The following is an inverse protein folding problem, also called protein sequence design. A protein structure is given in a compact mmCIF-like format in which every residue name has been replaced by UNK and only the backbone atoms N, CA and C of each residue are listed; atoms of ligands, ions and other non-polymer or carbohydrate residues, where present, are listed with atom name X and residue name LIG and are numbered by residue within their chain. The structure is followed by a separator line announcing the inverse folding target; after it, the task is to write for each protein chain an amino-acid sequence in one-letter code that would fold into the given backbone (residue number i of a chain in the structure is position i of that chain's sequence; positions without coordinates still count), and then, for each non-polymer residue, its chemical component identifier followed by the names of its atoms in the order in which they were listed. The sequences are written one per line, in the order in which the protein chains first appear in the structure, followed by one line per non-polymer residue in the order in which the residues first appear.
data_IF_943624984076
#
_entry.id   IF_943624984076
#
_cell.length_a   1.000
_cell.length_b   1.000
_cell.length_c   1.000
_cell.angle_alpha   90.00
_cell.angle_beta   90.00
_cell.angle_gamma   90.00
#
_symmetry.space_group_name_H-M   'P 1'
#
loop_
_entity.id
_entity.type
_entity.pdbx_description
1 polymer ?
#
# COMPACT_ATOMS: atom_id res chain seq x y z
N UNK A 1 36.61 1.28 4.48
CA UNK A 1 35.86 0.60 4.27
C UNK A 1 34.45 0.12 5.14
N UNK A 2 33.23 0.40 4.14
CA UNK A 2 31.07 0.12 5.06
C UNK A 2 31.96 -1.00 5.69
N UNK A 3 32.51 -2.29 5.52
CA UNK A 3 32.37 -3.05 6.58
C UNK A 3 33.04 -3.12 7.97
N UNK A 4 34.59 -2.62 7.65
CA UNK A 4 35.39 -2.74 8.47
C UNK A 4 34.82 -1.91 9.22
N UNK A 5 34.31 -0.04 9.22
CA UNK A 5 33.30 0.66 9.85
C UNK A 5 32.31 -0.26 11.03
N UNK A 6 31.58 -0.55 10.23
CA UNK A 6 30.71 -2.05 10.96
C UNK A 6 31.38 -2.47 12.28
N UNK A 7 32.66 -3.51 11.42
CA UNK A 7 33.01 -4.71 12.42
C UNK A 7 33.72 -3.65 13.39
N UNK A 8 34.11 -2.38 13.27
CA UNK A 8 34.86 -1.69 14.47
C UNK A 8 33.93 -0.73 15.30
N UNK A 9 32.89 -1.00 15.22
CA UNK A 9 31.69 -0.51 15.69
C UNK A 9 31.00 1.06 15.52
N UNK A 10 32.30 1.47 14.23
CA UNK A 10 31.85 3.24 14.37
C UNK A 10 30.51 3.55 13.53
N UNK A 11 29.51 2.87 12.68
CA UNK A 11 28.40 2.64 12.52
C UNK A 11 27.44 2.07 13.18
N UNK A 12 26.43 2.85 13.72
CA UNK A 12 25.18 1.55 13.76
C UNK A 12 24.68 0.83 12.94
N UNK A 13 24.74 -0.79 14.01
CA UNK A 13 23.76 -1.89 13.50
C UNK A 13 22.42 -0.81 13.00
N UNK A 14 22.16 -1.98 11.73
CA UNK A 14 20.50 -1.74 11.05
C UNK A 14 19.91 -3.05 11.22
N UNK A 15 18.71 -3.20 11.94
CA UNK A 15 18.12 -4.85 11.45
C UNK A 15 16.62 -4.08 11.16
N UNK A 16 16.99 -4.84 10.13
CA UNK A 16 15.58 -4.79 9.08
C UNK A 16 15.24 -6.46 9.15
N UNK A 17 13.51 -5.52 9.89
CA UNK A 17 12.91 -6.81 9.92
C UNK A 17 11.81 -6.49 8.57
N UNK A 18 11.29 -7.21 7.81
CA UNK A 18 10.40 -7.45 6.84
C UNK A 18 9.33 -8.58 7.21
N UNK A 19 8.51 -8.17 6.82
CA UNK A 19 7.02 -9.02 6.55
C UNK A 19 7.04 -9.04 4.95
N UNK A 20 7.18 -10.74 4.75
CA UNK A 20 7.19 -11.37 3.40
C UNK A 20 5.34 -11.95 2.96
N UNK A 21 4.27 -10.93 3.08
CA UNK A 21 2.96 -11.62 2.67
C UNK A 21 3.19 -12.46 1.68
N UNK A 22 2.26 -13.34 1.36
CA UNK A 22 2.21 -14.60 0.10
C UNK A 22 1.97 -13.79 -1.08
N UNK A 23 1.22 -12.25 -1.06
CA UNK A 23 1.01 -11.52 -1.77
C UNK A 23 1.56 -10.20 -1.88
N UNK A 24 2.19 -9.71 -3.24
CA UNK A 24 2.77 -8.68 -3.48
C UNK A 24 2.57 -7.27 -3.15
N UNK A 25 1.98 -6.97 -1.44
CA UNK A 25 1.54 -5.70 -1.09
C UNK A 25 2.22 -4.62 -1.64
N UNK A 26 3.73 -4.09 -2.17
CA UNK A 26 4.14 -3.41 -2.90
C UNK A 26 3.32 -3.50 -4.02
N UNK A 27 2.45 -3.82 -5.00
CA UNK A 27 2.01 -4.01 -6.19
C UNK A 27 0.69 -3.04 -5.99
N UNK A 28 1.18 -2.49 -7.53
CA UNK A 28 -0.49 -1.54 -7.82
C UNK A 28 -1.42 -1.91 -6.92
N UNK A 29 -2.07 -1.16 -6.26
CA UNK A 29 -3.81 -1.26 -6.13
C UNK A 29 -4.72 -1.28 -6.58
N UNK A 30 -5.19 -2.27 -6.91
CA UNK A 30 -6.54 -2.25 -8.04
C UNK A 30 -7.63 -3.26 -6.58
N UNK A 31 -8.75 -2.34 -6.74
CA UNK A 31 -10.09 -3.07 -6.61
C UNK A 31 -11.15 -3.15 -7.22
N UNK A 32 -11.98 -4.20 -7.76
CA UNK A 32 -13.26 -4.65 -8.84
C UNK A 32 -14.46 -4.24 -8.02
N UNK A 33 -15.16 -2.74 -8.10
CA UNK A 33 -15.89 -2.33 -6.83
C UNK A 33 -17.52 -2.79 -8.33
N UNK A 34 -17.44 -2.94 -9.39
CA UNK A 34 -18.27 -3.90 -9.68
C UNK A 34 -18.34 -3.81 -11.12
N UNK A 35 -19.39 -4.50 -12.05
CA UNK A 35 -19.18 -4.82 -13.50
C UNK A 35 -21.09 -3.99 -13.83
N UNK A 36 -20.90 -3.44 -15.07
CA UNK A 36 -21.93 -2.62 -15.34
C UNK A 36 -22.12 -3.37 -16.82
N UNK A 37 -23.46 -3.94 -16.95
CA UNK A 37 -23.69 -4.28 -18.07
C UNK A 37 -24.83 -3.59 -18.69
N UNK A 38 -24.47 -2.52 -19.53
CA UNK A 38 -25.77 -2.15 -20.62
C UNK A 38 -25.85 -2.30 -21.64
N UNK A 39 -27.10 -1.85 -22.28
CA UNK A 39 -27.01 -2.53 -23.83
C UNK A 39 -26.10 -1.81 -24.69
N UNK A 40 -25.80 -0.83 -24.68
CA UNK A 40 -24.15 -0.07 -25.31
C UNK A 40 -23.17 -0.67 -25.40
N UNK A 41 -22.88 -1.15 -24.03
CA UNK A 41 -21.72 -2.46 -23.85
C UNK A 41 -21.12 -2.42 -22.30
N UNK A 42 -20.44 -3.35 -21.90
CA UNK A 42 -19.43 -3.72 -20.51
C UNK A 42 -18.75 -2.84 -20.14
N UNK A 43 -18.62 -2.34 -18.99
CA UNK A 43 -17.58 -1.60 -18.26
C UNK A 43 -17.46 -2.09 -16.78
N UNK A 44 -16.41 -2.01 -16.37
CA UNK A 44 -15.85 -2.18 -15.29
C UNK A 44 -15.78 -1.02 -14.11
N UNK A 45 -15.77 -0.66 -13.22
CA UNK A 45 -15.87 0.11 -11.81
C UNK A 45 -14.71 -0.33 -11.10
N UNK A 46 -13.68 0.17 -11.01
CA UNK A 46 -12.57 0.10 -10.23
C UNK A 46 -12.11 0.94 -9.15
N UNK A 47 -11.31 1.09 -8.18
CA UNK A 47 -10.99 1.63 -7.28
C UNK A 47 -9.71 1.51 -7.65
N UNK A 48 -8.53 2.68 -7.96
CA UNK A 48 -6.98 2.59 -7.89
C UNK A 48 -6.41 3.74 -7.16
N UNK A 49 -4.71 3.62 -6.89
CA UNK A 49 -4.31 4.96 -7.04
C UNK A 49 -4.09 6.08 -7.63
N UNK A 50 -4.70 7.51 -7.72
CA UNK A 50 -4.41 8.05 -8.46
C UNK A 50 -3.35 9.25 -8.50
N UNK A 51 -2.59 10.07 -9.08
CA UNK A 51 -1.81 10.89 -8.60
C UNK A 51 -2.81 12.44 -9.02
N UNK A 52 -2.79 13.36 -7.34
CA UNK A 52 -3.06 14.50 -7.36
C UNK A 52 -2.00 15.44 -7.37
N UNK A 53 -1.89 16.68 -7.44
CA UNK A 53 -0.97 18.11 -7.77
C UNK A 53 0.00 17.53 -6.15
N UNK A 54 -0.17 17.00 -5.25
CA UNK A 54 0.43 17.26 -4.20
C UNK A 54 0.48 15.70 -3.45
N UNK A 55 -0.30 14.58 -3.66
CA UNK A 55 -0.68 13.68 -2.93
C UNK A 55 -0.95 12.33 -3.79
N UNK A 56 -1.27 11.08 -3.81
CA UNK A 56 -1.96 9.99 -3.80
C UNK A 56 -3.35 9.79 -3.67
N UNK A 57 -4.26 9.92 -4.10
CA UNK A 57 -5.97 9.73 -3.81
C UNK A 57 -6.26 8.62 -4.44
N UNK A 58 -6.69 7.48 -3.29
CA UNK A 58 -7.42 6.44 -4.17
C UNK A 58 -8.97 6.76 -4.26
N UNK A 59 -9.10 6.71 -5.54
CA UNK A 59 -10.68 6.85 -6.76
C UNK A 59 -10.95 5.78 -7.29
N UNK A 60 -12.29 5.50 -6.98
CA UNK A 60 -13.22 4.66 -8.13
C UNK A 60 -13.41 5.39 -9.47
N UNK A 61 -12.73 4.75 -10.70
CA UNK A 61 -13.08 4.96 -11.89
C UNK A 61 -13.38 4.24 -12.40
N UNK A 62 -14.13 4.52 -13.89
CA UNK A 62 -14.94 3.42 -14.90
C UNK A 62 -13.72 3.33 -15.91
N UNK A 63 -13.42 1.96 -16.23
CA UNK A 63 -12.75 1.81 -17.56
C UNK A 63 -13.86 0.83 -18.35
N UNK A 64 -13.47 0.84 -19.95
CA UNK A 64 -13.88 0.00 -20.67
C UNK A 64 -12.50 -0.85 -21.20
N UNK A 65 -12.91 -1.79 -22.53
CA UNK A 65 -11.42 -3.09 -22.86
C UNK A 65 -11.14 -2.02 -23.58
N UNK A 66 -9.76 -2.60 -23.23
CA UNK A 66 -8.57 -2.02 -24.15
C UNK A 66 -8.18 -0.45 -23.32
N UNK A 67 -8.98 0.45 -22.37
CA UNK A 67 -8.31 1.01 -21.28
C UNK A 67 -7.38 0.89 -19.95
N UNK A 68 -6.05 1.99 -20.17
CA UNK A 68 -4.92 1.73 -19.23
C UNK A 68 -4.83 2.25 -17.96
N UNK A 69 -4.93 1.48 -16.45
CA UNK A 69 -5.12 2.03 -15.35
C UNK A 69 -3.45 3.28 -15.29
N UNK A 70 -2.66 3.13 -16.06
CA UNK A 70 -1.60 3.90 -16.43
C UNK A 70 -1.74 5.57 -16.72
N UNK A 71 -2.46 5.78 -17.50
CA UNK A 71 -3.89 6.55 -18.01
C UNK A 71 -4.42 7.17 -16.93
N UNK A 72 -4.80 6.36 -16.54
CA UNK A 72 -6.48 6.86 -15.35
C UNK A 72 -5.53 7.24 -14.76
N UNK A 73 -4.83 6.48 -13.93
CA UNK A 73 -3.81 6.75 -12.89
C UNK A 73 -3.08 8.22 -12.82
N UNK A 74 -2.82 9.26 -14.12
CA UNK A 74 -2.55 10.31 -14.11
C UNK A 74 -1.46 9.93 -14.62
N UNK A 75 -0.44 8.34 -15.32
CA UNK A 75 0.85 8.11 -15.00
C UNK A 75 1.35 8.17 -14.14
N UNK A 76 0.67 7.04 -13.03
CA UNK A 76 1.53 6.22 -11.90
C UNK A 76 2.41 5.36 -12.67
N UNK A 77 3.99 5.27 -12.32
CA UNK A 77 4.51 4.14 -12.98
C UNK A 77 3.93 2.47 -12.31
N UNK A 78 3.43 2.44 -11.19
CA UNK A 78 3.12 1.50 -10.41
C UNK A 78 1.87 0.95 -11.71
N UNK A 79 1.73 1.08 -12.27
CA UNK A 79 0.55 0.87 -13.29
C UNK A 79 1.24 0.87 -15.08
N UNK A 80 2.67 1.27 -15.61
CA UNK A 80 2.51 0.80 -16.17
C UNK A 80 2.69 -0.32 -17.02
N UNK A 81 3.09 -1.04 -16.65
CA UNK A 81 3.08 -2.43 -17.46
C UNK A 81 1.90 -3.39 -16.81
N UNK A 82 1.07 -4.11 -17.49
CA UNK A 82 0.26 -5.15 -17.42
C UNK A 82 -1.29 -4.62 -16.97
N UNK A 83 -1.42 -3.40 -17.01
CA UNK A 83 -2.60 -2.73 -16.08
C UNK A 83 -3.87 -2.67 -17.64
N UNK A 84 -3.42 -2.79 -19.08
CA UNK A 84 -4.61 -2.40 -20.23
C UNK A 84 -5.87 -3.54 -19.80
N UNK A 85 -7.06 -3.41 -19.61
CA UNK A 85 -8.24 -3.94 -19.23
C UNK A 85 -8.69 -4.83 -20.30
N UNK A 86 -7.86 -6.43 -20.49
CA UNK A 86 -7.95 -7.23 -21.65
C UNK A 86 -9.76 -7.84 -21.96
N UNK A 87 -10.35 -8.10 -21.06
CA UNK A 87 -11.51 -8.61 -20.34
C UNK A 87 -12.50 -8.20 -19.80
N UNK A 88 -13.60 -8.56 -19.73
CA UNK A 88 -14.95 -8.27 -18.51
C UNK A 88 -15.74 -9.79 -18.99
N UNK A 89 -15.68 -9.98 -18.15
CA UNK A 89 -17.01 -11.60 -17.76
C UNK A 89 -17.70 -11.18 -16.80
N UNK A 90 -18.98 -10.21 -17.40
CA UNK A 90 -19.88 -9.97 -16.42
C UNK A 90 -20.87 -11.50 -15.82
N UNK A 91 -20.69 -11.90 -16.13
CA UNK A 91 -21.71 -13.87 -15.78
C UNK A 91 -20.89 -14.28 -14.58
N UNK A 92 -19.26 -13.80 -14.63
CA UNK A 92 -18.46 -14.60 -13.82
C UNK A 92 -18.40 -13.41 -12.48
N UNK A 93 -18.35 -11.92 -13.28
CA UNK A 93 -18.24 -11.43 -11.94
C UNK A 93 -16.60 -10.91 -11.93
N UNK A 94 -15.99 -10.82 -13.31
CA UNK A 94 -14.42 -10.66 -12.87
C UNK A 94 -13.63 -10.27 -14.36
N UNK A 95 -12.86 -9.65 -14.39
CA UNK A 95 -12.23 -8.59 -15.34
C UNK A 95 -10.79 -9.33 -15.11
N UNK A 96 -9.95 -8.90 -16.49
CA UNK A 96 -8.54 -9.74 -16.80
C UNK A 96 -7.83 -8.63 -17.73
N UNK A 97 -6.70 -7.76 -16.95
CA UNK A 97 -5.35 -7.44 -17.25
C UNK A 97 -4.72 -8.29 -18.36
N UNK A 98 -4.14 -7.39 -18.82
CA UNK A 98 -2.77 -7.95 -20.02
C UNK A 98 -2.06 -8.25 -19.34
N UNK A 99 -1.41 -8.10 -18.26
CA UNK A 99 -0.41 -8.76 -17.43
C UNK A 99 -0.90 -10.16 -16.72
N UNK A 100 -1.79 -10.50 -17.45
CA UNK A 100 -2.23 -11.99 -16.74
C UNK A 100 -3.43 -11.98 -15.56
N UNK A 101 -3.24 -10.66 -15.28
CA UNK A 101 -4.11 -10.56 -13.66
C UNK A 101 -5.94 -10.67 -13.87
N UNK A 102 -6.16 -11.44 -12.97
CA UNK A 102 -7.63 -11.79 -13.04
C UNK A 102 -7.97 -11.04 -11.38
N UNK A 103 -9.46 -10.46 -11.90
CA UNK A 103 -9.74 -9.63 -10.54
C UNK A 103 -11.20 -9.89 -10.12
N UNK A 104 -11.87 -10.46 -9.46
CA UNK A 104 -13.16 -11.20 -8.68
C UNK A 104 -13.83 -9.86 -8.17
N UNK A 105 -15.22 -9.79 -8.55
CA UNK A 105 -15.89 -8.86 -8.05
C UNK A 105 -15.49 -8.55 -6.62
N UNK A 106 -15.28 -7.30 -5.72
CA UNK A 106 -15.10 -6.97 -4.22
C UNK A 106 -13.64 -7.09 -4.08
N UNK A 107 -13.09 -7.90 -4.94
CA UNK A 107 -11.96 -8.38 -4.33
C UNK A 107 -10.86 -7.02 -4.98
N UNK A 108 -9.49 -6.97 -4.49
CA UNK A 108 -8.45 -6.42 -3.98
C UNK A 108 -7.45 -6.86 -4.46
N UNK A 109 -6.55 -6.20 -5.05
CA UNK A 109 -4.92 -6.82 -5.32
C UNK A 109 -4.27 -5.74 -4.75
N UNK A 110 -2.97 -5.58 -4.37
CA UNK A 110 -1.91 -4.89 -4.23
C UNK A 110 -2.65 -4.07 -3.28
N UNK A 111 -1.60 -2.95 -2.79
CA UNK A 111 -1.36 -2.05 -1.88
C UNK A 111 -1.35 -2.29 -0.46
N UNK A 112 -0.97 -1.63 0.82
CA UNK A 112 -0.75 -2.18 1.97
C UNK A 112 -1.80 -2.17 2.64
N UNK A 113 -2.38 -3.22 3.02
CA UNK A 113 -3.79 -3.56 3.66
C UNK A 113 -3.37 -2.95 5.15
N UNK A 114 -4.18 -2.42 6.01
CA UNK A 114 -4.37 -1.79 7.14
C UNK A 114 -3.89 -3.21 8.07
N UNK A 115 -4.19 -4.39 8.12
CA UNK A 115 -3.68 -5.65 8.65
C UNK A 115 -1.97 -5.98 8.49
N UNK A 116 -1.52 -5.65 7.47
CA UNK A 116 -0.08 -5.33 7.50
C UNK A 116 0.23 -4.68 8.14
N UNK A 117 0.25 -3.18 7.65
CA UNK A 117 0.44 -1.81 8.91
C UNK A 117 0.70 -2.63 9.72
N UNK A 118 -0.55 -2.61 10.40
CA UNK A 118 -1.09 -2.83 11.88
C UNK A 118 1.06 -3.81 12.41
N UNK A 119 0.88 -5.34 12.08
CA UNK A 119 1.54 -6.09 12.58
C UNK A 119 2.97 -5.51 12.00
N UNK A 120 3.25 -4.98 11.45
CA UNK A 120 4.59 -4.28 11.40
C UNK A 120 4.60 -3.84 12.57
N UNK A 121 3.87 -2.59 12.22
CA UNK A 121 3.89 -1.75 13.62
C UNK A 121 4.16 -2.58 14.69
N UNK A 122 3.42 -3.33 15.49
CA UNK A 122 3.43 -3.95 16.42
C UNK A 122 4.77 -4.85 16.65
N UNK A 123 5.26 -5.11 15.77
CA UNK A 123 6.35 -5.94 15.33
C UNK A 123 7.65 -5.37 16.33
N UNK A 124 7.90 -4.05 15.58
CA UNK A 124 8.75 -3.03 15.60
C UNK A 124 7.95 -2.36 16.96
N UNK A 125 7.26 -2.42 17.85
CA UNK A 125 6.93 -2.32 18.95
C UNK A 125 7.75 -3.65 20.16
N UNK A 126 7.52 -4.59 19.74
CA UNK A 126 8.27 -5.77 20.34
C UNK A 126 9.42 -5.79 20.31
N UNK A 127 10.16 -6.05 19.10
CA UNK A 127 11.13 -5.51 18.99
C UNK A 127 12.41 -4.55 19.71
N UNK A 128 11.83 -3.21 19.83
CA UNK A 128 12.01 -2.20 20.83
C UNK A 128 11.78 -2.86 21.99
N UNK A 129 11.03 -3.38 22.72
CA UNK A 129 11.23 -3.57 24.18
C UNK A 129 12.11 -5.17 24.57
N UNK A 130 12.49 -6.42 23.30
CA UNK A 130 13.06 -6.79 23.35
C UNK A 130 14.53 -6.23 23.57
N UNK A 131 15.24 -5.42 22.76
CA UNK A 131 15.97 -5.08 22.41
C UNK A 131 16.58 -3.76 23.51
N UNK A 132 15.39 -2.80 24.14
CA UNK A 132 15.43 -2.06 25.24
C UNK A 132 15.74 -2.86 26.71
N UNK A 133 15.48 -4.35 27.18
CA UNK A 133 15.65 -5.01 27.80
C UNK A 133 16.73 -5.81 27.96
N UNK A 134 17.56 -6.05 26.53
CA UNK A 134 18.94 -6.60 26.20
C UNK A 134 20.13 -5.52 26.39
N UNK A 135 19.56 -4.19 26.85
CA UNK A 135 20.69 -3.22 26.60
C UNK A 135 20.82 -2.10 28.18
N UNK A 136 19.89 -2.33 28.37
CA UNK A 136 19.02 -1.67 29.80
C UNK A 136 19.82 -1.52 31.19
N UNK A 137 21.39 -2.81 31.43
CA UNK A 137 22.18 -2.17 32.49
C UNK A 137 23.31 -1.50 31.30
N UNK A 138 23.51 -1.62 30.45
CA UNK A 138 24.62 -0.77 29.43
C UNK A 138 24.14 1.26 29.44
N UNK A 139 22.86 1.57 29.46
CA UNK A 139 23.23 2.50 29.76
C UNK A 139 22.68 3.41 28.75
N UNK A 140 22.43 2.04 27.84
CA UNK A 140 22.31 2.34 26.30
C UNK A 140 20.62 3.23 26.06
N UNK A 141 20.25 3.67 25.13
CA UNK A 141 19.26 4.16 25.00
C UNK A 141 19.02 3.55 23.56
N UNK A 142 17.35 2.54 23.65
CA UNK A 142 16.83 2.48 22.36
C UNK A 142 15.91 3.06 22.08
N UNK A 143 15.95 3.60 20.62
CA UNK A 143 14.98 4.31 19.66
C UNK A 143 14.35 4.04 18.49
N UNK A 144 13.23 3.86 18.20
CA UNK A 144 12.42 3.45 17.12
C UNK A 144 11.92 4.58 16.46
N UNK A 145 11.97 4.52 14.85
CA UNK A 145 11.85 5.64 14.09
C UNK A 145 10.32 4.78 13.52
N UNK A 146 9.42 5.40 13.29
CA UNK A 146 8.34 5.11 12.65
C UNK A 146 7.93 6.00 11.21
N UNK A 147 7.90 5.87 9.97
CA UNK A 147 8.02 6.14 8.68
C UNK A 147 6.46 6.24 8.28
N UNK A 148 5.86 7.34 8.29
CA UNK A 148 4.14 7.26 8.20
C UNK A 148 3.96 7.91 6.69
N UNK A 149 3.25 7.13 5.44
CA UNK A 149 3.17 7.79 4.10
C UNK A 149 2.21 8.60 4.43
N UNK A 150 0.99 8.94 5.01
CA UNK A 150 0.44 9.58 5.28
C UNK A 150 -0.23 10.53 6.49
N UNK A 151 0.28 11.93 7.07
CA UNK A 151 -0.03 12.41 8.46
C UNK A 151 -1.53 12.59 8.75
N UNK A 152 -2.67 12.16 8.08
CA UNK A 152 -3.74 11.70 7.74
C UNK A 152 -3.78 10.23 8.97
N UNK A 153 -2.98 9.37 8.25
CA UNK A 153 -2.85 8.22 9.19
C UNK A 153 -2.27 8.46 10.61
N UNK A 154 -1.21 9.28 11.07
CA UNK A 154 -1.31 9.89 12.51
C UNK A 154 -2.10 10.28 12.88
N UNK A 155 -2.38 12.04 12.72
CA UNK A 155 -2.86 12.61 13.17
C UNK A 155 -4.78 13.63 12.22
N UNK A 156 -5.43 13.28 12.00
CA UNK A 156 -6.41 13.47 11.55
C UNK A 156 -7.44 15.09 11.55
N UNK A 157 -8.37 15.03 11.25
CA UNK A 157 -9.00 16.55 11.48
C UNK A 157 -10.36 16.25 11.91
N UNK A 158 -11.13 16.87 12.38
CA UNK A 158 -13.16 17.07 12.08
C UNK A 158 -13.42 17.78 11.35
N UNK A 159 -14.74 17.63 10.96
CA UNK A 159 -15.65 18.95 10.41
C UNK A 159 -15.30 20.27 11.53
N UNK A 160 -14.76 20.36 12.08
CA UNK A 160 -14.63 21.69 13.33
C UNK A 160 -13.34 22.00 13.02
N UNK A 161 -12.43 21.13 12.55
CA UNK A 161 -11.19 21.69 12.57
C UNK A 161 -9.84 21.09 14.18
N UNK A 162 -10.61 20.46 14.63
CA UNK A 162 -9.92 20.00 15.65
C UNK A 162 -9.14 18.62 15.55
N UNK A 163 -7.60 18.36 16.16
CA UNK A 163 -6.77 17.57 16.00
C UNK A 163 -7.72 15.90 16.41
N UNK A 164 -7.97 14.94 15.89
CA UNK A 164 -8.26 14.00 15.88
C UNK A 164 -7.56 12.48 15.44
N UNK A 165 -7.14 11.57 16.71
CA UNK A 165 -5.79 10.32 16.36
C UNK A 165 -6.60 10.10 14.87
N UNK A 166 -5.30 9.79 13.96
CA UNK A 166 -5.60 8.79 12.82
C UNK A 166 -5.63 7.52 13.67
N UNK A 167 -5.67 6.79 12.27
CA UNK A 167 -5.89 5.12 12.46
C UNK A 167 -4.29 4.47 12.90
N UNK A 168 -3.22 5.23 13.29
CA UNK A 168 -2.23 4.79 13.47
C UNK A 168 -1.43 5.49 15.25
N UNK A 169 -2.92 6.19 15.82
CA UNK A 169 -2.25 7.19 16.27
C UNK A 169 -2.33 6.20 18.21
#
# INVERSE_FOLDING_TARGET
DPVQAYDLGLVKQIEVDGVEPDVSYNQAFVQLDRIDAKPKGVTAKVTIDVNEINEVKRKSITLKLGEDLYAKSKQREIYADGFILNEIRADEGEIEFSGGRVLKLNEQQGGLSDDVMRFQIERTVAAHFAKLKKVKESGIKVLSLFFIDKVANYRAYDDEGNAVPGKFA
#
